data_IF_511742991289
#
_entry.id   IF_511742991289
#
_cell.length_a   1.000
_cell.length_b   1.000
_cell.length_c   1.000
_cell.angle_alpha   90.00
_cell.angle_beta   90.00
_cell.angle_gamma   90.00
#
_symmetry.space_group_name_H-M   'P 1'
#
loop_
_entity.id
_entity.type
_entity.pdbx_description
1 polymer ?
#
# COMPACT_ATOMS: atom_id res chain seq x y z
N UNK A 1 18.43 13.73 9.79
CA UNK A 1 18.23 12.10 8.87
C UNK A 1 18.87 11.74 10.13
N UNK A 2 18.40 10.66 10.94
CA UNK A 2 19.12 9.80 11.98
C UNK A 2 19.96 8.94 11.18
N UNK A 3 20.98 8.60 11.38
CA UNK A 3 21.87 7.41 10.42
C UNK A 3 21.89 6.47 11.44
N UNK A 4 22.06 4.98 11.54
CA UNK A 4 21.90 3.73 12.12
C UNK A 4 23.73 3.01 10.93
N UNK A 5 24.36 2.39 11.49
CA UNK A 5 25.37 1.51 11.65
C UNK A 5 24.88 0.40 10.11
N UNK A 6 25.83 0.71 9.00
CA UNK A 6 25.03 -0.47 8.17
C UNK A 6 24.99 -1.76 8.33
N UNK A 7 26.09 -2.56 9.21
CA UNK A 7 25.58 -3.83 9.65
C UNK A 7 24.70 -4.14 10.82
N UNK A 8 23.90 -3.30 11.14
CA UNK A 8 22.90 -3.64 11.92
C UNK A 8 21.88 -3.82 11.49
N UNK A 9 20.88 -4.72 12.09
CA UNK A 9 19.40 -4.79 11.25
C UNK A 9 18.47 -4.31 12.12
N UNK A 10 17.65 -3.63 11.63
CA UNK A 10 17.00 -2.86 12.32
C UNK A 10 15.66 -3.46 12.21
N UNK A 11 15.03 -4.20 13.21
CA UNK A 11 13.89 -4.68 13.23
C UNK A 11 12.46 -3.63 14.50
N UNK A 12 12.32 -2.97 14.67
CA UNK A 12 11.84 -2.02 15.20
C UNK A 12 10.06 -1.99 14.60
N UNK A 13 10.51 -1.78 13.51
CA UNK A 13 8.95 -1.30 12.60
C UNK A 13 9.56 -1.63 11.10
N UNK A 14 8.39 -2.12 10.43
CA UNK A 14 8.28 -1.70 9.05
C UNK A 14 8.42 -0.82 8.90
N UNK A 15 7.58 0.49 9.45
CA UNK A 15 8.26 1.84 8.99
C UNK A 15 9.44 2.46 9.08
N UNK A 16 10.25 1.79 9.41
CA UNK A 16 11.95 2.08 9.05
C UNK A 16 12.55 1.64 7.97
N UNK A 17 11.56 0.78 7.22
CA UNK A 17 11.89 0.64 5.88
C UNK A 17 12.44 1.60 4.64
N UNK A 18 12.84 1.47 3.81
CA UNK A 18 13.21 2.69 2.47
C UNK A 18 12.93 1.88 0.97
N UNK A 19 12.37 2.78 0.44
CA UNK A 19 12.07 1.95 -1.23
C UNK A 19 13.53 1.98 -1.23
N UNK A 20 13.99 0.65 -2.32
CA UNK A 20 15.30 0.58 -3.16
C UNK A 20 15.23 1.72 -4.31
N UNK A 21 16.84 1.39 -4.75
CA UNK A 21 16.49 2.20 -6.33
C UNK A 21 15.54 1.93 -7.17
N UNK A 22 15.81 0.42 -7.27
CA UNK A 22 14.62 -0.09 -8.48
C UNK A 22 13.07 0.63 -8.13
N UNK A 23 12.89 0.26 -6.96
CA UNK A 23 11.64 1.04 -6.62
C UNK A 23 11.55 3.11 -7.09
N UNK A 24 12.36 3.27 -6.64
CA UNK A 24 12.74 4.98 -6.37
C UNK A 24 12.09 5.34 -8.21
N UNK A 25 13.02 4.48 -8.92
CA UNK A 25 12.68 4.59 -10.23
C UNK A 25 11.41 4.26 -10.73
N UNK A 26 10.91 3.33 -10.44
CA UNK A 26 9.35 3.08 -10.59
C UNK A 26 8.29 4.19 -10.30
N UNK A 27 8.68 4.53 -8.86
CA UNK A 27 7.83 5.51 -8.40
C UNK A 27 7.77 7.20 -9.21
N UNK A 28 9.25 7.14 -9.44
CA UNK A 28 9.70 8.75 -10.53
C UNK A 28 8.69 8.43 -11.92
N UNK A 29 9.04 6.76 -12.82
CA UNK A 29 8.46 6.91 -14.06
C UNK A 29 6.74 6.37 -13.86
N UNK A 30 5.92 6.19 -13.08
CA UNK A 30 4.82 5.56 -12.94
C UNK A 30 4.10 6.76 -13.33
N UNK A 31 3.10 6.09 -14.27
CA UNK A 31 1.63 6.89 -14.60
C UNK A 31 1.19 6.68 -13.45
N UNK A 32 -0.22 8.18 -12.90
CA UNK A 32 -0.59 8.74 -12.28
C UNK A 32 -2.28 8.84 -12.96
N UNK A 33 -3.01 8.68 -12.31
CA UNK A 33 -4.02 9.60 -12.42
C UNK A 33 -4.96 10.02 -11.70
N UNK A 34 -6.30 10.25 -11.50
CA UNK A 34 -7.71 10.60 -10.36
C UNK A 34 -7.96 9.25 -10.03
N UNK A 35 -7.74 8.57 -8.90
CA UNK A 35 -8.44 7.20 -8.75
C UNK A 35 -9.67 7.43 -8.23
N UNK A 36 -10.24 8.66 -8.02
CA UNK A 36 -11.75 8.81 -7.89
C UNK A 36 -12.50 8.59 -8.92
N UNK A 37 -11.91 9.29 -10.45
CA UNK A 37 -12.63 8.30 -11.26
C UNK A 37 -11.79 7.28 -11.81
N UNK A 38 -11.41 6.55 -11.49
CA UNK A 38 -10.95 5.08 -11.93
C UNK A 38 -9.57 5.23 -12.42
N UNK A 39 -9.06 6.42 -12.98
CA UNK A 39 -8.02 6.64 -14.04
C UNK A 39 -6.15 6.50 -13.85
N UNK A 40 -5.90 5.88 -12.19
CA UNK A 40 -4.51 5.89 -11.96
C UNK A 40 -4.59 4.83 -12.13
N UNK A 41 -3.64 4.08 -13.38
CA UNK A 41 -3.13 2.86 -14.11
C UNK A 41 -2.46 2.42 -13.24
N UNK A 42 -1.65 3.20 -12.26
CA UNK A 42 -0.72 2.19 -11.05
C UNK A 42 -1.32 1.86 -9.76
N UNK A 43 -2.22 2.69 -9.48
CA UNK A 43 -3.23 1.92 -8.18
C UNK A 43 -4.15 1.10 -9.03
N UNK A 44 -4.69 0.71 -10.02
CA UNK A 44 -5.22 -0.34 -10.38
C UNK A 44 -4.38 -1.46 -10.62
N UNK A 45 -3.31 -1.65 -11.41
CA UNK A 45 -2.24 -2.28 -11.60
C UNK A 45 -2.02 -3.15 -9.69
N UNK A 46 -1.99 -2.08 -9.32
CA UNK A 46 -1.57 -2.81 -7.51
C UNK A 46 -2.52 -3.40 -7.38
N UNK A 47 -3.74 -3.01 -7.33
CA UNK A 47 -5.22 -3.61 -6.79
C UNK A 47 -5.20 -5.17 -8.01
N UNK A 48 -5.38 -5.51 -8.46
CA UNK A 48 -5.44 -6.03 -9.78
C UNK A 48 -4.37 -7.47 -9.05
N UNK A 49 -2.91 -7.02 -9.20
CA UNK A 49 -2.00 -8.01 -8.62
C UNK A 49 -1.75 -8.60 -7.08
N UNK A 50 -1.96 -7.61 -5.90
CA UNK A 50 -2.40 -8.06 -4.79
C UNK A 50 -3.93 -9.39 -5.01
N UNK A 51 -4.58 -8.68 -5.65
CA UNK A 51 -6.33 -10.05 -5.68
C UNK A 51 -5.45 -11.18 -6.24
N UNK A 52 -4.78 -11.11 -7.24
CA UNK A 52 -4.32 -12.63 -8.08
C UNK A 52 -3.39 -13.28 -7.09
N UNK A 53 -2.51 -12.54 -6.52
CA UNK A 53 -1.18 -12.96 -5.65
C UNK A 53 -2.01 -13.48 -4.28
N UNK A 54 -3.90 -13.57 -3.91
CA UNK A 54 -3.58 -13.63 -2.54
C UNK A 54 -5.23 -14.18 -3.12
N UNK A 55 -5.44 -14.71 -4.15
CA UNK A 55 -6.29 -16.07 -4.80
C UNK A 55 -7.79 -14.92 -4.27
N UNK A 56 -7.89 -13.33 -4.27
CA UNK A 56 -9.36 -13.01 -4.24
C UNK A 56 -9.94 -12.52 -5.50
N UNK A 57 -11.21 -12.15 -5.49
CA UNK A 57 -11.78 -11.74 -6.33
C UNK A 57 -11.67 -9.96 -6.93
N UNK A 58 -10.89 -9.25 -5.70
CA UNK A 58 -10.66 -8.00 -5.52
C UNK A 58 -9.67 -7.76 -4.22
N UNK A 59 -9.31 -6.38 -4.46
CA UNK A 59 -8.22 -6.23 -3.87
C UNK A 59 -8.55 -4.15 -3.88
N UNK A 60 -8.22 -3.51 -2.42
CA UNK A 60 -8.43 -1.99 -2.56
C UNK A 60 -7.57 -1.25 -1.93
N UNK A 61 -6.95 -0.45 -2.72
CA UNK A 61 -5.65 0.26 -2.14
C UNK A 61 -6.33 1.19 -1.15
N UNK A 62 -5.93 2.05 -0.24
CA UNK A 62 -6.15 2.70 1.10
C UNK A 62 -4.69 3.24 1.56
N UNK A 63 -5.01 4.87 1.18
CA UNK A 63 -3.48 5.58 1.74
C UNK A 63 -3.41 5.22 2.95
N UNK A 64 -3.44 4.27 4.28
CA UNK A 64 -3.04 3.89 5.75
C UNK A 64 -3.72 3.26 5.81
N UNK A 65 -3.17 1.82 7.13
CA UNK A 65 -3.30 1.14 7.67
C UNK A 65 -4.24 1.70 8.55
N UNK A 66 -5.00 2.32 9.07
CA UNK A 66 -5.94 2.64 9.84
C UNK A 66 -7.17 3.03 9.15
N UNK A 67 -6.88 3.70 7.97
CA UNK A 67 -8.03 3.57 7.02
C UNK A 67 -8.62 2.26 6.43
N UNK A 68 -7.73 1.55 6.37
CA UNK A 68 -7.74 0.03 6.33
C UNK A 68 -8.51 -1.09 7.04
N UNK A 69 -8.16 -0.84 8.53
CA UNK A 69 -9.25 -1.19 9.60
C UNK A 69 -10.20 -0.67 9.56
N UNK A 70 -10.74 0.55 9.58
CA UNK A 70 -11.95 1.03 9.87
C UNK A 70 -13.02 0.71 8.50
N UNK A 71 -12.28 0.77 7.13
CA UNK A 71 -13.15 0.42 6.15
C UNK A 71 -13.37 -1.25 6.30
N UNK A 72 -12.60 -2.13 6.57
CA UNK A 72 -12.49 -3.50 6.94
C UNK A 72 -13.89 -3.83 7.93
N UNK A 73 -13.48 -2.97 8.81
CA UNK A 73 -14.76 -3.10 10.46
C UNK A 73 -16.17 -2.49 9.68
N UNK A 74 -15.87 -1.25 8.88
CA UNK A 74 -17.52 -1.02 8.49
C UNK A 74 -17.68 -2.05 7.27
N UNK A 75 -17.01 -2.48 6.88
CA UNK A 75 -17.88 -3.38 5.93
C UNK A 75 -18.51 -4.96 6.06
N UNK A 76 -18.18 -5.26 6.99
CA UNK A 76 -18.83 -6.22 7.58
C UNK A 76 -19.79 -6.14 9.25
N UNK A 77 -19.41 -4.67 9.60
CA UNK A 77 -20.42 -4.44 10.59
C UNK A 77 -21.74 -3.79 10.31
N UNK A 78 -22.46 -3.69 11.45
CA UNK A 78 -23.38 -3.03 11.38
C UNK A 78 -23.44 -1.66 12.46
N UNK A 79 -23.47 -0.29 12.38
CA UNK A 79 -23.88 0.26 13.86
C UNK A 79 -23.93 -0.39 15.17
N UNK A 80 -23.44 -0.36 16.48
CA UNK A 80 -23.90 -1.25 17.53
C UNK A 80 -23.16 -2.75 17.25
N UNK A 81 -22.92 -3.06 16.51
CA UNK A 81 -22.57 -4.47 16.91
C UNK A 81 -21.01 -5.09 17.80
#
# INVERSE_FOLDING_TARGET
>A
MREYPSDRVDMRSDTVTQPTAAMRKVMEAAEVGDDVLGDDATVQALQNRLADMLGKEAALFVPSGTMSNAVAIRAHTSPGD
#
